data_IF_812142723081
#
_entry.id   IF_812142723081
#
_cell.length_a   1.000
_cell.length_b   1.000
_cell.length_c   1.000
_cell.angle_alpha   90.00
_cell.angle_beta   90.00
_cell.angle_gamma   90.00
#
_symmetry.space_group_name_H-M   'P 1'
#
loop_
_entity.id
_entity.type
_entity.pdbx_description
1 polymer ?
#
# COMPACT_ATOMS: atom_id res chain seq x y z
N UNK A 1 42.86 21.10 52.74
CA UNK A 1 41.39 20.10 52.85
C UNK A 1 41.81 18.73 52.08
N UNK A 2 40.78 17.58 52.57
CA UNK A 2 41.57 16.18 52.12
C UNK A 2 41.07 16.22 50.63
N UNK A 3 41.68 15.85 49.85
CA UNK A 3 41.45 15.26 47.91
C UNK A 3 40.54 13.51 48.47
N UNK A 4 39.64 12.87 47.79
CA UNK A 4 38.93 11.92 47.94
C UNK A 4 39.59 11.02 47.21
N UNK A 5 40.07 9.92 47.51
CA UNK A 5 40.33 8.54 47.09
C UNK A 5 39.27 7.94 46.11
N UNK A 6 39.31 8.28 44.40
CA UNK A 6 38.17 7.58 43.87
C UNK A 6 38.77 6.46 43.02
N UNK A 7 38.96 5.13 44.00
CA UNK A 7 39.68 4.49 43.87
C UNK A 7 38.47 2.77 43.65
N UNK A 8 37.36 3.27 43.50
CA UNK A 8 36.25 2.08 43.37
C UNK A 8 36.01 2.14 41.81
N UNK A 9 36.61 1.08 40.99
CA UNK A 9 36.94 0.21 40.01
C UNK A 9 35.07 0.40 39.88
N UNK A 10 34.21 0.75 39.34
CA UNK A 10 32.88 0.27 38.48
C UNK A 10 33.34 -0.08 37.19
N UNK A 11 33.58 -1.61 37.52
CA UNK A 11 33.38 -2.26 35.90
C UNK A 11 31.96 -2.46 35.89
N UNK A 12 31.52 -1.60 34.73
CA UNK A 12 30.07 -1.67 34.25
C UNK A 12 30.27 -3.14 33.34
N UNK A 13 29.88 -4.14 34.42
CA UNK A 13 28.88 -5.01 33.28
C UNK A 13 28.03 -5.16 32.62
N UNK A 14 27.96 -4.36 30.87
CA UNK A 14 26.85 -4.19 30.36
C UNK A 14 27.18 -5.67 29.35
N UNK A 15 25.30 -6.16 30.19
CA UNK A 15 24.61 -6.99 29.11
C UNK A 15 23.93 -6.42 28.26
N UNK A 16 23.98 -6.58 26.71
CA UNK A 16 22.99 -6.25 25.66
C UNK A 16 22.12 -7.23 25.48
N UNK A 17 20.88 -7.17 25.86
CA UNK A 17 19.63 -8.51 26.09
C UNK A 17 18.97 -7.57 24.55
N UNK A 18 18.84 -8.46 23.85
CA UNK A 18 17.46 -8.39 22.62
C UNK A 18 16.10 -8.98 23.02
N UNK A 19 15.44 -7.79 23.70
CA UNK A 19 14.13 -8.37 23.81
C UNK A 19 13.35 -7.82 22.72
N UNK A 20 12.45 -8.73 22.18
CA UNK A 20 11.45 -8.98 20.75
C UNK A 20 9.68 -8.85 21.39
N UNK A 21 9.47 -7.31 21.55
CA UNK A 21 8.09 -7.99 22.22
C UNK A 21 7.63 -8.19 20.94
N UNK A 22 6.21 -9.17 21.27
CA UNK A 22 6.06 -9.92 20.41
C UNK A 22 4.73 -9.09 19.48
N UNK A 23 4.83 -9.05 18.50
CA UNK A 23 3.60 -7.93 17.76
C UNK A 23 1.86 -8.95 18.25
N UNK A 24 1.45 -7.95 18.69
CA UNK A 24 -0.11 -8.23 18.82
C UNK A 24 -0.29 -8.44 17.44
N UNK A 25 -0.64 -10.18 17.36
CA UNK A 25 -1.37 -10.36 15.86
C UNK A 25 -2.92 -9.69 16.07
N UNK A 26 -3.22 -9.32 15.35
CA UNK A 26 -4.69 -8.25 15.34
C UNK A 26 -5.44 -9.30 14.59
N UNK A 27 -6.41 -10.19 15.75
CA UNK A 27 -7.33 -11.29 15.21
C UNK A 27 -8.14 -10.22 13.70
N UNK A 28 -8.00 -11.14 12.32
CA UNK A 28 -8.49 -10.72 11.44
C UNK A 28 -10.21 -11.02 11.93
N UNK A 29 -10.83 -9.85 12.20
CA UNK A 29 -12.14 -10.08 12.21
C UNK A 29 -12.91 -10.75 10.61
N UNK A 30 -13.95 -11.14 10.47
CA UNK A 30 -14.70 -11.40 9.50
C UNK A 30 -14.42 -11.06 8.27
N UNK A 31 -13.50 -11.35 7.10
CA UNK A 31 -13.79 -10.32 6.32
C UNK A 31 -15.11 -9.56 6.06
N UNK A 32 -15.02 -7.91 6.06
CA UNK A 32 -16.45 -7.47 5.58
C UNK A 32 -16.07 -8.10 3.86
N UNK A 33 -16.95 -7.92 2.81
CA UNK A 33 -17.36 -7.92 1.86
C UNK A 33 -16.34 -6.27 1.14
N UNK A 34 -16.18 -6.45 -0.04
CA UNK A 34 -14.98 -5.78 -0.31
C UNK A 34 -15.59 -4.81 -1.29
N UNK A 35 -15.86 -3.54 -1.22
CA UNK A 35 -16.55 -2.48 -1.98
C UNK A 35 -16.24 -3.18 -3.84
N UNK A 36 -16.76 -3.34 -4.47
CA UNK A 36 -16.55 -3.32 -5.72
C UNK A 36 -16.74 -2.05 -6.46
N UNK A 37 -15.91 -1.47 -7.99
CA UNK A 37 -15.75 -0.79 -8.58
C UNK A 37 -17.06 -0.09 -9.50
N UNK A 38 -17.88 0.44 -9.04
CA UNK A 38 -19.52 1.01 -9.46
C UNK A 38 -18.79 2.37 -10.47
N UNK A 39 -17.84 2.69 -10.75
CA UNK A 39 -17.92 4.22 -11.48
C UNK A 39 -17.30 3.98 -12.41
N UNK A 40 -16.45 2.80 -12.92
CA UNK A 40 -15.40 2.77 -14.32
C UNK A 40 -16.37 1.69 -15.07
N UNK A 41 -17.43 0.57 -14.31
CA UNK A 41 -17.89 -0.51 -15.15
C UNK A 41 -19.18 0.23 -15.77
N UNK A 42 -20.03 0.50 -14.33
CA UNK A 42 -21.56 1.02 -15.18
C UNK A 42 -21.73 2.02 -15.67
N UNK A 43 -20.63 2.63 -16.00
CA UNK A 43 -20.47 4.09 -17.09
C UNK A 43 -21.14 3.68 -18.52
N UNK A 44 -20.52 1.81 -18.81
CA UNK A 44 -20.70 1.65 -20.49
C UNK A 44 -22.17 0.69 -20.21
N UNK A 45 -23.05 0.86 -21.04
CA UNK A 45 -24.10 0.42 -20.70
C UNK A 45 -24.05 -1.13 -21.19
N UNK A 46 -23.58 -1.31 -22.17
CA UNK A 46 -23.16 -2.68 -21.96
C UNK A 46 -22.58 -3.64 -21.66
N UNK A 47 -21.99 -3.30 -20.27
CA UNK A 47 -21.06 -3.73 -18.81
C UNK A 47 -22.85 -3.83 -18.44
N UNK A 48 -23.89 -2.82 -18.12
CA UNK A 48 -24.79 -2.88 -17.38
C UNK A 48 -25.74 -4.21 -17.73
N UNK A 49 -25.94 -4.07 -19.10
CA UNK A 49 -26.73 -4.90 -19.26
C UNK A 49 -26.26 -6.65 -20.09
N UNK A 50 -25.32 -7.03 -19.32
CA UNK A 50 -24.48 -7.66 -19.35
C UNK A 50 -24.70 -8.77 -18.13
N UNK A 51 -24.48 -7.39 -17.07
CA UNK A 51 -24.11 -7.36 -15.40
C UNK A 51 -25.55 -8.11 -14.82
N UNK A 52 -26.94 -7.28 -15.29
CA UNK A 52 -28.23 -7.82 -15.07
C UNK A 52 -28.49 -8.58 -15.52
N UNK A 53 -28.21 -9.21 -16.77
CA UNK A 53 -28.49 -10.92 -17.30
C UNK A 53 -27.92 -11.77 -16.92
N UNK A 54 -26.95 -11.84 -16.00
CA UNK A 54 -26.10 -12.58 -14.99
C UNK A 54 -26.93 -12.49 -13.58
N UNK A 55 -26.84 -11.42 -13.33
CA UNK A 55 -27.94 -11.15 -12.21
C UNK A 55 -29.05 -11.84 -12.06
N UNK A 56 -29.70 -11.79 -12.83
CA UNK A 56 -31.10 -12.66 -13.37
C UNK A 56 -30.78 -13.78 -13.60
N UNK A 57 -29.71 -14.33 -14.35
CA UNK A 57 -29.61 -16.08 -14.32
C UNK A 57 -29.18 -16.96 -13.05
N UNK A 58 -28.12 -15.73 -12.10
CA UNK A 58 -27.97 -16.48 -11.29
C UNK A 58 -28.98 -16.29 -9.98
N UNK A 59 -29.96 -15.32 -9.81
CA UNK A 59 -30.69 -15.68 -9.18
C UNK A 59 -31.65 -16.50 -9.70
N UNK A 60 -32.55 -16.71 -10.96
CA UNK A 60 -33.14 -17.78 -11.30
C UNK A 60 -32.93 -19.21 -11.06
N UNK A 61 -31.22 -19.88 -11.23
CA UNK A 61 -30.82 -20.95 -10.50
C UNK A 61 -30.58 -20.73 -8.64
N UNK A 62 -31.14 -20.19 -8.00
CA UNK A 62 -31.16 -19.71 -6.60
C UNK A 62 -32.35 -20.10 -6.42
N UNK A 63 -32.11 -21.71 -5.98
CA UNK A 63 -33.46 -22.32 -5.47
C UNK A 63 -33.79 -22.09 -4.22
N UNK A 64 -34.98 -21.96 -3.51
CA UNK A 64 -35.47 -21.67 -2.12
C UNK A 64 -34.73 -23.23 -1.23
N UNK A 65 -34.27 -23.57 -0.37
CA UNK A 65 -33.96 -24.08 0.05
C UNK A 65 -35.02 -24.76 1.31
N UNK A 66 -35.64 -25.77 1.19
CA UNK A 66 -36.46 -26.36 1.88
C UNK A 66 -35.52 -26.74 3.29
N UNK A 67 -35.66 -26.26 4.84
CA UNK A 67 -35.62 -25.89 5.79
C UNK A 67 -34.48 -24.73 6.44
N UNK A 68 -34.04 -23.78 5.27
CA UNK A 68 -33.19 -23.23 5.82
C UNK A 68 -33.92 -22.27 6.51
N UNK A 69 -32.99 -21.37 7.84
CA UNK A 69 -33.57 -19.85 9.01
C UNK A 69 -33.63 -18.29 7.50
N UNK A 70 -34.58 -18.08 7.50
CA UNK A 70 -34.67 -16.65 6.77
C UNK A 70 -33.73 -15.54 6.56
N UNK A 71 -32.67 -15.80 8.11
CA UNK A 71 -31.66 -15.41 8.46
C UNK A 71 -30.17 -15.95 7.02
N UNK A 72 -30.16 -17.29 7.09
CA UNK A 72 -29.69 -18.01 5.97
C UNK A 72 -29.53 -18.12 4.58
N UNK A 73 -30.90 -18.43 4.33
CA UNK A 73 -31.39 -17.82 3.22
C UNK A 73 -31.04 -16.23 2.54
N UNK A 74 -31.14 -15.33 3.28
CA UNK A 74 -30.58 -13.83 3.06
C UNK A 74 -29.30 -13.63 2.99
N UNK A 75 -28.47 -14.29 4.24
CA UNK A 75 -27.04 -14.33 3.68
C UNK A 75 -26.66 -14.92 2.08
N UNK A 76 -27.33 -16.32 1.73
CA UNK A 76 -27.25 -17.14 0.67
C UNK A 76 -27.29 -15.70 -0.81
N UNK A 77 -28.91 -15.50 -0.04
CA UNK A 77 -28.84 -14.24 -1.82
C UNK A 77 -27.57 -12.92 -1.55
N UNK A 78 -26.99 -12.65 -0.55
CA UNK A 78 -26.26 -11.58 -0.39
C UNK A 78 -25.23 -11.69 -1.20
N UNK A 79 -24.47 -13.20 -0.81
CA UNK A 79 -23.71 -14.20 -1.15
C UNK A 79 -23.76 -14.36 -2.96
N UNK A 80 -24.52 -14.85 -3.35
CA UNK A 80 -24.96 -14.85 -4.85
C UNK A 80 -24.90 -13.42 -5.30
N UNK A 81 -25.64 -12.56 -5.22
CA UNK A 81 -25.29 -11.10 -5.80
C UNK A 81 -24.18 -10.25 -5.58
N UNK A 82 -23.25 -10.36 -4.13
CA UNK A 82 -22.32 -10.04 -4.22
C UNK A 82 -21.09 -10.71 -5.18
N UNK A 83 -20.94 -12.13 -5.63
CA UNK A 83 -20.51 -13.13 -6.37
C UNK A 83 -20.58 -12.65 -7.59
N UNK A 84 -21.66 -12.31 -8.00
CA UNK A 84 -22.00 -12.40 -9.29
C UNK A 84 -21.78 -10.90 -9.75
N UNK A 85 -21.87 -9.90 -9.04
CA UNK A 85 -21.50 -8.52 -9.25
C UNK A 85 -20.08 -8.51 -9.40
N UNK A 86 -19.19 -9.43 -8.42
CA UNK A 86 -17.79 -9.37 -8.30
C UNK A 86 -16.93 -9.50 -9.55
N UNK A 87 -17.97 -10.55 -10.34
CA UNK A 87 -17.11 -11.37 -11.74
C UNK A 87 -16.99 -9.97 -12.74
N UNK A 88 -18.03 -9.63 -12.19
CA UNK A 88 -18.37 -8.03 -13.41
C UNK A 88 -17.19 -6.90 -13.44
N UNK A 89 -18.34 -6.25 -11.85
CA UNK A 89 -17.08 -5.12 -11.06
C UNK A 89 -16.09 -5.88 -10.77
N UNK A 90 -14.80 -5.75 -11.01
CA UNK A 90 -13.86 -5.66 -10.72
C UNK A 90 -13.59 -4.96 -9.52
N UNK A 91 -12.53 -5.46 -8.88
CA UNK A 91 -12.07 -3.99 -7.64
C UNK A 91 -11.61 -3.41 -7.44
N UNK A 92 -11.80 -2.27 -6.99
CA UNK A 92 -11.22 -0.31 -7.43
C UNK A 92 -9.90 -0.86 -7.29
N UNK A 93 -9.38 -0.62 -8.48
CA UNK A 93 -7.43 -0.61 -8.48
C UNK A 93 -7.10 0.07 -7.14
N UNK A 94 -6.69 -0.09 -6.52
CA UNK A 94 -5.25 0.37 -5.67
C UNK A 94 -4.68 1.38 -6.42
N UNK A 95 -4.92 2.70 -6.27
CA UNK A 95 -4.43 3.71 -6.81
C UNK A 95 -3.45 4.28 -5.45
N UNK A 96 -2.36 3.64 -5.47
CA UNK A 96 -1.46 4.12 -4.31
C UNK A 96 -1.10 5.46 -5.03
N UNK A 97 -1.42 6.73 -4.11
CA UNK A 97 -0.51 7.79 -4.85
C UNK A 97 0.48 8.14 -4.21
N UNK A 98 1.26 7.21 -4.05
CA UNK A 98 3.05 7.65 -3.68
C UNK A 98 3.35 7.94 -5.13
N UNK A 99 4.74 8.45 -4.84
CA UNK A 99 5.37 8.73 -5.68
C UNK A 99 6.07 7.71 -6.82
N UNK A 100 6.01 6.34 -5.78
CA UNK A 100 6.34 5.26 -6.42
C UNK A 100 5.42 4.50 -7.55
N UNK A 101 4.25 4.54 -7.27
CA UNK A 101 3.65 4.10 -8.48
C UNK A 101 3.69 4.52 -9.81
N UNK A 102 4.23 5.06 -10.32
CA UNK A 102 5.02 5.59 -11.60
C UNK A 102 5.68 4.12 -12.07
N UNK A 103 5.57 3.14 -12.73
CA UNK A 103 6.09 2.04 -13.26
C UNK A 103 7.26 2.61 -13.69
N UNK A 104 8.26 2.83 -13.32
CA UNK A 104 9.77 3.80 -14.33
C UNK A 104 10.28 2.65 -14.44
N UNK A 105 10.50 2.64 -16.36
CA UNK A 105 11.63 0.91 -16.62
C UNK A 105 12.55 1.53 -16.17
N UNK A 106 13.11 2.98 -16.15
CA UNK A 106 14.53 3.18 -15.76
C UNK A 106 14.62 2.82 -14.38
N UNK A 107 13.98 3.44 -13.52
CA UNK A 107 14.56 2.56 -11.90
C UNK A 107 14.49 1.08 -11.47
N UNK A 108 13.32 0.28 -12.98
CA UNK A 108 13.41 -0.86 -12.36
C UNK A 108 14.92 -1.43 -12.68
N UNK A 109 15.42 -0.74 -14.14
CA UNK A 109 16.69 -1.20 -14.81
C UNK A 109 17.72 -0.73 -13.54
N UNK A 110 17.41 0.41 -12.88
CA UNK A 110 18.37 0.78 -11.84
C UNK A 110 18.44 -0.23 -10.23
N UNK A 111 17.02 -0.85 -10.50
CA UNK A 111 17.31 -1.77 -8.76
C UNK A 111 18.34 -2.74 -9.58
N UNK A 112 17.95 -3.87 -10.67
CA UNK A 112 18.38 -4.60 -11.03
C UNK A 112 20.00 -4.34 -11.06
N UNK A 113 20.13 -3.53 -11.78
CA UNK A 113 22.07 -3.50 -11.53
C UNK A 113 22.52 -2.62 -10.11
N UNK A 114 21.93 -2.34 -9.42
CA UNK A 114 22.48 -2.69 -7.69
C UNK A 114 22.37 -3.82 -7.41
N UNK A 115 21.60 -4.37 -7.77
CA UNK A 115 21.02 -5.99 -7.22
C UNK A 115 22.37 -7.14 -7.54
N UNK A 116 22.52 -6.86 -8.98
CA UNK A 116 23.91 -7.33 -9.68
C UNK A 116 25.23 -6.91 -9.14
N UNK A 117 25.22 -5.51 -9.13
CA UNK A 117 26.54 -5.14 -8.09
C UNK A 117 26.56 -5.64 -6.85
N UNK A 118 25.98 -5.63 -5.88
CA UNK A 118 25.99 -5.97 -4.82
C UNK A 118 25.62 -7.84 -4.86
N UNK A 119 25.47 -8.55 -5.31
CA UNK A 119 25.37 -9.57 -5.87
C UNK A 119 27.21 -9.88 -5.97
N UNK A 120 27.70 -9.47 -6.84
CA UNK A 120 29.00 -9.21 -7.55
C UNK A 120 30.25 -9.22 -5.79
N UNK A 121 29.66 -8.20 -5.37
CA UNK A 121 30.15 -7.67 -3.82
C UNK A 121 30.11 -9.17 -2.61
N UNK A 122 29.40 -9.64 -3.19
CA UNK A 122 28.75 -10.93 -1.83
C UNK A 122 29.37 -11.98 -2.52
N UNK A 123 29.68 -12.37 -3.87
CA UNK A 123 30.58 -13.41 -4.27
C UNK A 123 31.75 -13.60 -4.53
N UNK A 124 32.51 -12.83 -4.81
CA UNK A 124 33.84 -12.11 -4.87
C UNK A 124 34.62 -11.78 -3.74
N UNK A 125 36.17 -12.23 -3.38
CA UNK A 125 36.79 -11.22 -2.38
C UNK A 125 36.34 -9.58 -2.87
N UNK A 126 35.66 -9.01 -1.97
CA UNK A 126 35.57 -7.37 -2.06
C UNK A 126 36.70 -6.55 -2.82
N UNK A 127 36.42 -5.88 -3.48
CA UNK A 127 37.68 -4.98 -4.07
C UNK A 127 37.42 -3.90 -4.37
N UNK A 128 38.12 -2.93 -4.31
CA UNK A 128 37.94 -1.85 -4.21
C UNK A 128 37.04 -0.87 -5.52
N UNK A 129 37.29 -1.64 -6.81
CA UNK A 129 36.37 -1.51 -7.95
C UNK A 129 35.09 -2.32 -7.89
N UNK A 130 34.95 -3.59 -7.14
CA UNK A 130 33.49 -3.95 -7.11
C UNK A 130 32.85 -3.17 -6.03
N UNK A 131 33.36 -3.17 -5.31
CA UNK A 131 32.97 -1.51 -4.12
C UNK A 131 32.66 -0.49 -4.54
N UNK A 132 33.11 0.16 -5.42
CA UNK A 132 33.03 1.46 -6.40
C UNK A 132 31.50 1.54 -7.40
N UNK A 133 31.66 0.12 -8.18
CA UNK A 133 30.54 -0.42 -8.81
C UNK A 133 29.23 -0.33 -8.05
N UNK A 134 29.19 -1.06 -7.15
CA UNK A 134 27.90 -1.22 -6.19
C UNK A 134 27.67 0.38 -5.77
N UNK A 135 28.33 1.39 -5.01
CA UNK A 135 28.33 2.69 -4.51
C UNK A 135 28.20 3.26 -5.40
N UNK A 136 28.58 2.74 -7.34
CA UNK A 136 28.07 3.99 -8.24
C UNK A 136 26.36 3.64 -8.70
N UNK A 137 26.18 2.36 -8.95
CA UNK A 137 24.67 1.60 -8.78
C UNK A 137 23.70 2.56 -7.84
N UNK A 138 24.16 2.57 -6.03
CA UNK A 138 23.47 2.65 -5.19
C UNK A 138 23.03 4.53 -5.68
N UNK A 139 24.34 4.89 -6.09
CA UNK A 139 23.69 6.48 -6.25
C UNK A 139 23.18 7.22 -7.31
N UNK A 140 23.08 6.58 -8.45
CA UNK A 140 21.78 6.58 -9.61
C UNK A 140 21.06 6.25 -9.15
N UNK A 141 20.45 5.14 -8.54
CA UNK A 141 19.31 4.74 -7.82
C UNK A 141 18.62 5.90 -7.80
N UNK A 142 19.23 6.09 -5.80
CA UNK A 142 19.14 6.98 -5.19
C UNK A 142 18.83 8.39 -6.14
N UNK A 143 19.36 9.20 -6.80
CA UNK A 143 19.52 10.10 -8.11
C UNK A 143 18.12 10.60 -8.43
N UNK A 144 17.80 8.96 -8.89
CA UNK A 144 16.33 8.92 -9.60
C UNK A 144 15.58 9.22 -9.00
N UNK A 145 15.55 8.04 -7.73
CA UNK A 145 14.37 7.91 -6.97
C UNK A 145 13.89 9.40 -6.46
N UNK A 146 15.06 10.30 -6.29
CA UNK A 146 14.90 11.50 -5.69
C UNK A 146 14.07 12.90 -6.62
N UNK A 147 14.56 11.96 -8.21
CA UNK A 147 13.81 13.03 -9.01
C UNK A 147 12.80 12.65 -9.22
N UNK A 148 12.24 11.53 -9.36
CA UNK A 148 10.91 11.34 -9.19
C UNK A 148 9.60 11.81 -7.78
N UNK A 149 10.61 12.01 -6.63
CA UNK A 149 9.75 12.66 -5.57
C UNK A 149 9.89 13.60 -6.00
N UNK A 150 10.68 14.54 -6.62
CA UNK A 150 10.61 16.01 -6.68
C UNK A 150 9.61 16.26 -7.65
N UNK A 151 9.29 15.69 -8.91
CA UNK A 151 8.65 15.77 -9.95
C UNK A 151 7.30 15.77 -9.54
N UNK A 152 7.15 14.66 -8.35
CA UNK A 152 5.52 14.38 -7.45
C UNK A 152 5.32 15.26 -7.25
N UNK A 153 6.48 15.71 -6.12
CA UNK A 153 5.83 17.23 -5.15
C UNK A 153 5.69 18.15 -5.84
N UNK A 154 6.30 18.97 -6.76
CA UNK A 154 5.33 19.44 -7.92
C UNK A 154 4.52 19.68 -8.04
N UNK A 155 3.87 18.55 -9.37
CA UNK A 155 2.55 18.28 -9.59
C UNK A 155 1.96 18.30 -8.72
N UNK A 156 1.85 17.75 -7.81
CA UNK A 156 0.90 17.99 -7.00
C UNK A 156 0.78 19.02 -6.35
N UNK A 157 1.78 19.99 -5.33
CA UNK A 157 1.80 21.70 -5.75
C UNK A 157 1.03 22.21 -6.64
N UNK A 158 1.27 22.12 -7.91
CA UNK A 158 0.35 22.30 -8.92
C UNK A 158 -0.93 21.94 -9.02
N UNK A 159 -1.27 20.99 -8.59
CA UNK A 159 -2.59 20.39 -8.58
C UNK A 159 -3.61 21.07 -6.97
N UNK A 160 -2.76 21.38 -6.20
CA UNK A 160 -3.58 21.74 -5.16
C UNK A 160 -3.55 23.11 -5.23
N UNK A 161 -2.70 23.93 -5.85
CA UNK A 161 -2.85 25.33 -5.99
C UNK A 161 -4.03 25.86 -7.25
N UNK A 162 -4.11 25.14 -7.95
CA UNK A 162 -5.25 25.21 -9.12
C UNK A 162 -6.39 24.38 -8.77
N UNK A 163 -6.43 23.90 -7.55
CA UNK A 163 -7.89 23.37 -6.83
C UNK A 163 -8.34 24.96 -5.74
N UNK A 164 -7.33 25.48 -5.26
CA UNK A 164 -7.79 26.45 -4.72
C UNK A 164 -7.87 27.76 -5.04
N UNK A 165 -7.43 27.76 -6.32
CA UNK A 165 -7.77 29.04 -7.01
C UNK A 165 -9.14 28.89 -7.68
N UNK A 166 -9.63 28.19 -7.99
CA UNK A 166 -11.05 27.13 -8.24
C UNK A 166 -11.98 27.18 -7.61
N UNK A 167 -11.65 27.30 -6.09
CA UNK A 167 -12.52 27.18 -5.02
C UNK A 167 -12.99 25.55 -5.25
N UNK A 168 -12.40 24.79 -5.51
CA UNK A 168 -12.72 23.46 -4.96
C UNK A 168 -12.41 22.47 -4.13
N UNK A 169 -12.77 23.33 -2.92
CA UNK A 169 -12.69 22.99 -1.37
C UNK A 169 -12.08 20.96 -1.65
N UNK A 170 -13.30 20.19 -1.83
CA UNK A 170 -13.04 18.56 -2.24
C UNK A 170 -12.02 17.97 -2.93
N UNK A 171 -11.76 18.43 -3.83
CA UNK A 171 -10.15 18.32 -4.81
C UNK A 171 -9.15 19.02 -3.79
N UNK A 172 -9.20 20.31 -3.07
CA UNK A 172 -7.59 20.60 -1.83
C UNK A 172 -7.76 19.55 -1.20
N UNK A 173 -8.67 19.33 -0.55
CA UNK A 173 -8.70 18.20 0.59
C UNK A 173 -8.01 17.09 0.46
N UNK A 174 -8.65 16.89 -0.73
CA UNK A 174 -8.62 14.66 -1.03
C UNK A 174 -6.76 14.65 -1.66
N UNK A 175 -6.17 16.06 -2.11
CA UNK A 175 -5.14 16.19 -2.21
C UNK A 175 -4.14 16.37 -1.30
N UNK A 176 -4.63 16.98 -0.30
CA UNK A 176 -3.97 17.04 1.28
C UNK A 176 -3.90 15.88 1.82
N UNK A 177 -4.53 15.02 1.95
CA UNK A 177 -5.31 13.99 2.44
C UNK A 177 -3.96 13.01 1.73
N UNK A 178 -4.02 13.22 0.27
CA UNK A 178 -3.01 12.18 -0.64
C UNK A 178 -1.63 12.77 -0.10
N UNK A 179 -1.26 13.48 0.43
CA UNK A 179 -0.28 13.84 0.85
C UNK A 179 0.44 13.49 2.18
N UNK A 180 -0.23 13.70 3.15
CA UNK A 180 -0.07 12.66 4.51
C UNK A 180 -0.82 11.70 4.78
N UNK A 181 -0.79 10.98 3.71
CA UNK A 181 -1.03 9.62 3.39
C UNK A 181 -2.31 9.69 4.38
N UNK A 182 -2.38 7.59 5.10
CA UNK A 182 -4.12 7.43 5.75
C UNK A 182 -3.33 7.77 6.98
N UNK A 183 -4.56 8.67 7.76
CA UNK A 183 -4.37 9.56 9.30
C UNK A 183 -4.92 7.85 9.70
N UNK A 184 -3.99 7.55 10.72
CA UNK A 184 -4.71 6.14 11.77
C UNK A 184 -5.58 6.66 12.23
N UNK A 185 -6.82 6.22 12.31
CA UNK A 185 -7.76 5.95 13.52
C UNK A 185 -7.45 5.59 14.83
N UNK A 186 -6.93 6.50 16.03
CA UNK A 186 -6.79 6.60 17.25
C UNK A 186 -7.86 6.13 17.93
N UNK A 187 -7.94 4.70 18.25
CA UNK A 187 -9.00 3.98 19.18
C UNK A 187 -9.42 4.20 20.12
N UNK A 188 -9.02 5.40 20.47
CA UNK A 188 -9.60 5.92 21.85
C UNK A 188 -9.83 7.39 21.70
N UNK A 189 -11.86 7.24 21.62
CA UNK A 189 -12.70 8.16 21.91
C UNK A 189 -13.47 7.04 22.02
#
# INVERSE_FOLDING_TARGET
MRGAYCWTHHQLLTSKVAFRIRQKHNRQGTSKSTKLNKAKQLTTISHRVSCEQEMDSALAQWGEKENSTPDEEWAVLQLVEYNTAKTYLCKPDRKHQDCFDRNDQELQTLFSRRDQAHQRVLQTRSTRSTTAAYKDACRLLQKRTRALKSDWWERKAVELQRAADRSNMKCFYNGLEAVWGPKRRDLFT
#
